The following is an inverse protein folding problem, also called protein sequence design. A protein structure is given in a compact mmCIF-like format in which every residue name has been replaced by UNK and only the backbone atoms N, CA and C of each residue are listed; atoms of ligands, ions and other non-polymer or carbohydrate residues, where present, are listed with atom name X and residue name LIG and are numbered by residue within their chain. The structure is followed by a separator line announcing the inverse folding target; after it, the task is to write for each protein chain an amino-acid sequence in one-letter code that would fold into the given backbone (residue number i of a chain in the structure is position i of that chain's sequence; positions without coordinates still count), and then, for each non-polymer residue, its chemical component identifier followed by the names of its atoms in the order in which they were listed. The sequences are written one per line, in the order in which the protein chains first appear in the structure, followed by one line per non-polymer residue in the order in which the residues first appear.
data_IF_354522211717
#
_entry.id   IF_354522211717
#
_cell.length_a   1.000
_cell.length_b   1.000
_cell.length_c   1.000
_cell.angle_alpha   90.00
_cell.angle_beta   90.00
_cell.angle_gamma   90.00
#
_symmetry.space_group_name_H-M   'P 1'
#
loop_
_entity.id
_entity.type
_entity.pdbx_description
1 polymer ?
#
# COMPACT_ATOMS: atom_id res chain seq x y z
N UNK A 1 3.63 9.38 11.11
CA UNK A 1 2.29 8.78 10.41
C UNK A 1 2.75 7.80 9.65
N UNK A 2 2.29 6.16 10.31
CA UNK A 2 2.75 5.28 9.58
C UNK A 2 2.68 5.14 7.81
N UNK A 3 4.21 4.45 7.71
CA UNK A 3 3.99 4.71 5.77
C UNK A 3 3.59 2.79 5.70
N UNK A 4 1.90 2.62 6.07
CA UNK A 4 1.47 1.28 6.29
C UNK A 4 -0.04 1.64 5.47
N UNK A 5 -0.57 0.55 4.62
CA UNK A 5 -2.06 0.37 4.68
C UNK A 5 -2.91 -0.16 5.40
N UNK A 6 -3.63 1.25 5.94
CA UNK A 6 -4.25 0.67 7.10
C UNK A 6 -5.52 -0.40 7.22
N UNK A 7 -5.56 -0.90 5.50
CA UNK A 7 -6.86 -1.92 5.57
C UNK A 7 -6.14 -3.25 5.58
N UNK A 8 -4.77 -3.11 3.97
CA UNK A 8 -4.38 -4.75 4.19
C UNK A 8 -2.77 -5.06 4.62
N UNK A 9 -2.59 -3.68 5.74
CA UNK A 9 -1.58 -4.05 6.39
C UNK A 9 0.14 -3.26 5.74
N UNK A 10 -0.27 -3.58 4.30
CA UNK A 10 1.10 -3.49 3.31
C UNK A 10 1.92 -2.66 3.56
N UNK A 11 2.98 -2.90 4.25
CA UNK A 11 4.25 -1.73 4.09
C UNK A 11 5.48 -1.88 3.29
N UNK A 12 6.04 -1.09 3.13
CA UNK A 12 7.42 -0.93 1.96
C UNK A 12 7.94 -2.57 2.26
N UNK A 13 8.47 -2.47 1.02
CA UNK A 13 9.28 -4.06 1.34
C UNK A 13 10.93 -3.51 0.76
N UNK A 14 11.51 -4.36 1.44
CA UNK A 14 13.49 -4.06 0.81
C UNK A 14 13.99 -5.45 0.04
N UNK A 15 14.84 -4.63 -0.69
CA UNK A 15 15.05 -5.60 -2.08
C UNK A 15 16.15 -4.88 -2.68
N UNK A 16 16.53 -5.61 -3.59
CA UNK A 16 17.90 -5.00 -4.45
C UNK A 16 17.07 -4.22 -5.98
N UNK A 17 17.67 -3.13 -6.12
CA UNK A 17 17.86 -2.66 -7.23
C UNK A 17 18.84 -3.10 -8.57
N UNK A 18 18.77 -3.92 -8.80
CA UNK A 18 19.69 -4.54 -9.91
C UNK A 18 18.97 -4.26 -11.48
N UNK A 19 20.04 -3.38 -11.99
CA UNK A 19 20.42 -2.74 -13.34
C UNK A 19 21.29 -3.60 -14.30
N UNK A 20 20.58 -4.19 -15.10
CA UNK A 20 21.43 -4.30 -16.63
C UNK A 20 21.34 -3.37 -17.93
N UNK A 21 22.53 -2.49 -17.71
CA UNK A 21 22.63 -1.62 -18.74
C UNK A 21 22.87 -2.82 -20.05
N UNK A 22 23.20 -3.54 -20.51
CA UNK A 22 23.28 -4.45 -21.50
C UNK A 22 22.65 -5.97 -21.47
N UNK A 23 22.59 -5.89 -22.59
CA UNK A 23 22.00 -7.70 -22.57
C UNK A 23 22.85 -8.96 -22.19
N UNK A 24 23.05 -9.94 -21.88
CA UNK A 24 24.14 -11.02 -21.59
C UNK A 24 24.69 -11.86 -20.75
N UNK A 25 25.85 -11.65 -20.42
CA UNK A 25 26.51 -12.06 -19.71
C UNK A 25 26.29 -10.80 -18.27
N UNK A 26 25.85 -9.66 -18.62
CA UNK A 26 25.79 -8.71 -17.53
C UNK A 26 25.21 -8.92 -16.33
N UNK A 27 23.84 -10.35 -16.64
CA UNK A 27 23.05 -10.81 -16.15
C UNK A 27 23.83 -11.08 -14.11
N UNK A 28 25.13 -11.13 -14.53
CA UNK A 28 25.53 -11.87 -12.87
C UNK A 28 26.83 -10.77 -12.80
N UNK A 29 27.03 -10.12 -13.26
CA UNK A 29 27.84 -8.64 -12.99
C UNK A 29 26.98 -7.32 -12.51
N UNK A 30 25.74 -7.37 -12.62
CA UNK A 30 24.90 -6.38 -12.42
C UNK A 30 25.14 -5.87 -10.95
N UNK A 31 25.25 -4.74 -11.32
CA UNK A 31 25.31 -3.82 -9.68
C UNK A 31 24.19 -3.63 -8.73
N UNK A 32 24.48 -4.58 -7.73
CA UNK A 32 23.44 -4.48 -6.82
C UNK A 32 22.88 -4.10 -5.62
N UNK A 33 22.16 -2.66 -5.49
CA UNK A 33 22.47 -1.43 -4.87
C UNK A 33 20.82 -1.92 -3.59
N UNK A 34 21.40 -1.80 -2.72
CA UNK A 34 20.11 -1.88 -1.34
C UNK A 34 18.80 -0.98 -2.02
N UNK A 35 17.21 -1.36 -1.92
CA UNK A 35 16.23 -0.51 -2.51
C UNK A 35 15.62 -0.97 -1.36
N UNK A 36 14.39 -0.48 -1.27
CA UNK A 36 13.21 0.16 -0.69
C UNK A 36 11.85 0.53 -1.27
N UNK A 37 11.22 0.05 -1.87
CA UNK A 37 10.07 -0.55 -2.66
C UNK A 37 8.74 0.26 -1.58
N UNK A 38 8.70 1.42 -1.56
CA UNK A 38 7.47 2.04 -0.96
C UNK A 38 6.12 1.86 -1.54
N UNK A 39 5.25 1.87 -0.72
CA UNK A 39 3.82 1.58 -0.91
C UNK A 39 3.08 2.40 -1.61
N UNK A 40 2.18 2.87 -2.83
CA UNK A 40 1.76 3.54 -3.24
C UNK A 40 0.37 4.16 -2.29
N UNK A 41 0.50 4.47 -1.43
CA UNK A 41 -0.23 5.17 -0.31
C UNK A 41 -1.37 6.26 -0.76
N UNK A 42 -2.62 6.18 -0.88
CA UNK A 42 -3.39 7.06 -1.10
C UNK A 42 -4.23 7.38 -0.05
N UNK A 43 -4.29 8.86 0.02
CA UNK A 43 -5.38 9.42 1.53
C UNK A 43 -6.76 9.02 0.67
N UNK A 44 -7.61 8.57 1.37
CA UNK A 44 -8.96 8.97 1.14
C UNK A 44 -10.03 9.18 2.52
N UNK A 45 -11.19 9.77 2.16
CA UNK A 45 -11.83 10.48 3.52
C UNK A 45 -12.96 8.98 3.38
N UNK A 46 -13.56 8.50 4.36
CA UNK A 46 -14.73 7.47 4.43
C UNK A 46 -15.39 8.35 5.41
N UNK A 47 -16.78 7.91 5.26
CA UNK A 47 -18.06 8.55 5.80
C UNK A 47 -18.03 7.49 7.01
N UNK A 48 -18.21 7.40 8.18
CA UNK A 48 -18.43 6.35 9.20
C UNK A 48 -20.14 6.96 9.88
N UNK A 49 -20.70 6.34 11.05
CA UNK A 49 -21.62 6.89 11.55
C UNK A 49 -21.30 8.03 12.94
N UNK A 50 -19.77 7.54 12.75
CA UNK A 50 -19.33 8.76 13.88
C UNK A 50 -18.79 10.29 13.21
N UNK A 51 -19.11 10.06 11.68
CA UNK A 51 -18.48 11.03 11.50
C UNK A 51 -17.01 10.93 10.08
N UNK A 52 -16.49 11.76 9.62
CA UNK A 52 -15.69 11.67 8.52
C UNK A 52 -14.20 11.46 8.94
N UNK A 53 -13.98 10.24 8.44
CA UNK A 53 -11.96 9.93 9.01
C UNK A 53 -11.31 9.82 7.52
N UNK A 54 -10.04 10.19 7.75
CA UNK A 54 -9.09 9.87 6.75
C UNK A 54 -8.40 8.87 7.44
N UNK A 55 -8.19 7.81 6.13
CA UNK A 55 -7.28 6.97 6.49
C UNK A 55 -6.08 6.60 5.14
N UNK A 56 -4.99 5.70 4.98
CA UNK A 56 -4.21 5.55 4.25
C UNK A 56 -4.40 4.17 3.36
N UNK A 57 -4.66 4.27 2.68
CA UNK A 57 -5.11 2.86 1.81
C UNK A 57 -4.07 2.87 0.38
N UNK A 58 -3.50 1.68 0.29
CA UNK A 58 -2.79 1.26 -1.10
C UNK A 58 -3.76 1.34 -1.95
N UNK A 59 -3.07 2.23 -3.17
CA UNK A 59 -3.35 2.71 -4.26
C UNK A 59 -4.30 1.04 -5.33
N UNK A 60 -3.69 0.16 -5.14
CA UNK A 60 -4.49 -1.36 -5.03
C UNK A 60 -5.48 -1.84 -4.50
N UNK A 61 -5.61 -1.47 -3.57
CA UNK A 61 -6.98 -1.93 -2.63
C UNK A 61 -8.28 -0.84 -2.94
N UNK A 62 -8.20 0.69 -3.77
CA UNK A 62 -9.16 1.57 -4.34
C UNK A 62 -10.55 0.45 -4.66
N UNK A 63 -9.60 -0.51 -5.71
CA UNK A 63 -10.89 -1.12 -6.69
C UNK A 63 -11.43 -2.59 -6.14
N UNK A 64 -10.36 -2.87 -4.82
CA UNK A 64 -10.76 -4.09 -4.11
C UNK A 64 -12.80 -4.44 -3.52
N UNK A 65 -13.09 -5.50 -3.82
CA UNK A 65 -14.39 -5.73 -3.22
C UNK A 65 -14.28 -5.23 -1.60
N UNK A 66 -12.82 -6.02 -0.92
CA UNK A 66 -12.99 -5.55 0.50
C UNK A 66 -13.00 -4.29 0.97
N UNK A 67 -12.61 -3.26 0.14
CA UNK A 67 -12.67 -1.89 0.38
C UNK A 67 -14.15 -1.06 0.03
N UNK A 68 -14.36 -1.54 -1.41
CA UNK A 68 -15.94 -0.99 -1.71
C UNK A 68 -16.66 -1.57 -0.78
N UNK A 69 -16.78 -2.83 -0.29
CA UNK A 69 -17.75 -2.94 1.06
C UNK A 69 -17.37 -2.33 2.46
N UNK A 70 -16.85 -1.69 2.73
CA UNK A 70 -16.48 -0.98 3.52
C UNK A 70 -17.18 0.42 3.53
N UNK A 71 -16.63 0.90 2.15
CA UNK A 71 -17.29 2.57 1.50
C UNK A 71 -18.94 2.07 1.54
N UNK A 72 -19.23 1.60 1.00
CA UNK A 72 -21.01 1.15 0.80
C UNK A 72 -21.44 0.89 2.24
N UNK A 73 -20.70 0.61 2.86
CA UNK A 73 -21.31 0.31 4.59
C UNK A 73 -21.82 -1.20 4.56
N UNK A 74 -21.59 -1.79 3.81
CA UNK A 74 -21.51 -3.51 4.22
C UNK A 74 -21.00 -4.03 4.89
N UNK A 75 -19.32 -3.81 5.19
CA UNK A 75 -18.21 -4.09 5.99
C UNK A 75 -18.09 -3.16 6.93
N UNK A 76 -18.20 -2.78 8.75
CA UNK A 76 -17.73 -1.99 8.94
C UNK A 76 -16.20 -1.77 9.13
N UNK A 77 -15.52 0.00 8.96
CA UNK A 77 -14.35 0.06 9.44
C UNK A 77 -13.43 -1.26 10.15
N UNK A 78 -12.46 -1.33 10.38
CA UNK A 78 -11.86 -2.15 11.24
C UNK A 78 -11.36 -1.25 12.38
N UNK A 79 -11.74 -2.28 13.91
CA UNK A 79 -11.60 -1.62 14.76
C UNK A 79 -10.75 -0.85 15.74
N UNK A 80 -8.93 -1.05 15.05
CA UNK A 80 -7.83 0.17 15.29
C UNK A 80 -7.98 1.03 14.39
N UNK A 81 -8.75 1.09 13.65
CA UNK A 81 -9.20 2.73 12.45
C UNK A 81 -10.74 3.42 13.42
N UNK A 82 -11.28 2.45 14.34
CA UNK A 82 -12.53 3.52 14.88
C UNK A 82 -12.24 4.51 16.22
N UNK A 83 -10.79 4.38 16.66
CA UNK A 83 -10.44 5.45 17.73
C UNK A 83 -10.62 6.75 17.26
#
# INVERSE_FOLDING_TARGET
MSKVCQISGRKAQAGRWTRHPHSGAWAHRAPQKARRFEVNLQTVTIQTPSGKKRIKVAARMLTSKSFQAIVTGQKPLPKHLMK
#
